data_IF_523207530329
#
_entry.id   IF_523207530329
#
_cell.length_a   1.000
_cell.length_b   1.000
_cell.length_c   1.000
_cell.angle_alpha   90.00
_cell.angle_beta   90.00
_cell.angle_gamma   90.00
#
_symmetry.space_group_name_H-M   'P 1'
#
loop_
_entity.id
_entity.type
_entity.pdbx_description
1 polymer ?
#
# COMPACT_ATOMS: atom_id res chain seq x y z
N UNK A 1 -11.19 36.27 -24.79
CA UNK A 1 -11.16 35.87 -23.11
C UNK A 1 -11.60 35.07 -22.40
N UNK A 2 -13.37 35.17 -22.39
CA UNK A 2 -14.33 34.52 -21.85
C UNK A 2 -14.34 33.24 -22.31
N UNK A 3 -14.20 32.60 -23.70
CA UNK A 3 -13.98 31.21 -24.17
C UNK A 3 -12.92 30.51 -23.67
N UNK A 4 -11.42 31.43 -23.52
CA UNK A 4 -10.19 30.78 -23.49
C UNK A 4 -10.69 30.55 -21.98
N UNK A 5 -10.92 31.32 -20.94
CA UNK A 5 -11.05 30.64 -19.66
C UNK A 5 -12.27 29.43 -19.36
N UNK A 6 -13.50 29.45 -20.21
CA UNK A 6 -14.41 28.25 -19.95
C UNK A 6 -13.56 27.07 -20.22
N UNK A 7 -12.69 27.08 -21.19
CA UNK A 7 -11.97 25.88 -21.84
C UNK A 7 -11.08 25.58 -21.17
N UNK A 8 -9.97 26.81 -20.05
CA UNK A 8 -9.23 26.09 -19.04
C UNK A 8 -10.07 25.84 -17.72
N UNK A 9 -11.27 26.27 -17.23
CA UNK A 9 -12.45 25.40 -16.04
C UNK A 9 -12.04 23.79 -16.87
N UNK A 10 -12.97 23.82 -17.67
CA UNK A 10 -13.30 22.19 -18.03
C UNK A 10 -12.51 21.51 -18.06
N UNK A 11 -11.02 22.21 -18.66
CA UNK A 11 -9.73 21.02 -18.51
C UNK A 11 -9.55 21.10 -17.01
N UNK A 12 -9.34 21.75 -16.18
CA UNK A 12 -8.99 21.42 -15.06
C UNK A 12 -10.51 20.50 -13.83
N UNK A 13 -11.58 20.31 -14.68
CA UNK A 13 -12.57 19.75 -13.79
C UNK A 13 -12.15 18.22 -14.50
N UNK A 14 -12.37 17.63 -15.74
CA UNK A 14 -11.57 16.85 -15.85
C UNK A 14 -10.72 16.32 -15.65
N UNK A 15 -9.55 16.91 -15.50
CA UNK A 15 -8.33 16.50 -14.97
C UNK A 15 -8.44 15.84 -13.64
N UNK A 16 -8.97 16.76 -12.74
CA UNK A 16 -9.79 16.20 -11.37
C UNK A 16 -10.77 15.25 -10.92
N UNK A 17 -11.03 15.02 -11.90
CA UNK A 17 -12.46 13.66 -11.86
C UNK A 17 -11.22 12.29 -12.37
N UNK A 18 -10.73 12.47 -13.68
CA UNK A 18 -9.76 11.27 -13.52
C UNK A 18 -8.59 10.77 -12.63
N UNK A 19 -7.75 11.95 -11.71
CA UNK A 19 -7.05 12.09 -10.64
C UNK A 19 -7.70 11.35 -9.50
N UNK A 20 -8.78 11.40 -9.01
CA UNK A 20 -10.06 10.94 -8.03
C UNK A 20 -10.16 9.56 -8.16
N UNK A 21 -10.24 8.82 -9.44
CA UNK A 21 -10.25 7.34 -9.64
C UNK A 21 -8.94 6.68 -9.43
N UNK A 22 -9.25 6.01 -8.33
CA UNK A 22 -7.90 4.83 -8.06
C UNK A 22 -8.56 3.93 -8.04
N UNK A 23 -7.58 2.56 -8.68
CA UNK A 23 -7.60 1.29 -8.83
C UNK A 23 -6.47 0.68 -8.16
N UNK A 24 -7.29 -0.39 -7.01
CA UNK A 24 -5.99 -1.19 -6.03
C UNK A 24 -6.24 -2.81 -6.81
N UNK A 25 -5.61 -3.38 -6.75
CA UNK A 25 -5.10 -4.30 -7.54
C UNK A 25 -5.52 -5.22 -6.65
N UNK A 26 -5.93 -6.96 -7.02
CA UNK A 26 -6.17 -7.65 -6.16
C UNK A 26 -4.79 -8.37 -5.54
N UNK A 27 -5.01 -8.73 -4.53
CA UNK A 27 -3.50 -8.89 -3.54
C UNK A 27 -2.67 -7.67 -2.73
N UNK A 28 -3.04 -6.48 -2.87
CA UNK A 28 -2.72 -5.43 -2.63
C UNK A 28 -4.24 -4.64 -1.40
N UNK A 29 -3.63 -4.18 -0.77
CA UNK A 29 -4.46 -2.81 0.13
C UNK A 29 -3.61 -2.03 0.00
N UNK A 30 -4.44 -0.44 -0.29
CA UNK A 30 -3.48 0.67 -0.54
C UNK A 30 -3.68 1.87 1.02
N UNK A 31 -2.94 1.86 1.96
CA UNK A 31 -3.22 3.02 3.06
C UNK A 31 -3.52 4.29 2.69
N UNK A 32 -4.44 4.86 3.15
CA UNK A 32 -4.44 6.56 2.57
C UNK A 32 -4.79 7.17 3.65
N UNK A 33 -3.84 8.74 3.52
CA UNK A 33 -3.43 9.15 4.89
C UNK A 33 -4.61 10.37 3.79
N UNK A 34 -5.21 11.64 4.79
CA UNK A 34 -5.64 12.57 4.70
C UNK A 34 -4.76 13.71 5.16
N UNK A 35 -4.15 14.76 4.84
CA UNK A 35 -3.36 15.96 5.32
C UNK A 35 -2.17 15.63 6.42
N UNK A 36 -1.49 14.27 6.71
CA UNK A 36 -0.64 13.70 7.15
C UNK A 36 -1.22 12.35 8.41
N UNK A 37 -2.72 12.48 8.31
CA UNK A 37 -3.25 11.29 8.94
C UNK A 37 -3.63 10.23 9.03
N UNK A 38 -3.87 9.31 9.33
CA UNK A 38 -4.57 7.89 8.58
C UNK A 38 -6.14 8.26 8.37
N UNK A 39 -6.26 7.93 6.95
CA UNK A 39 -7.60 8.20 7.13
C UNK A 39 -8.39 7.29 6.77
N UNK A 40 -7.96 6.04 5.88
CA UNK A 40 -8.98 4.61 5.45
C UNK A 40 -7.38 3.24 5.13
N UNK A 41 -8.38 2.63 4.66
CA UNK A 41 -7.40 1.49 3.99
C UNK A 41 -8.40 1.23 3.09
N UNK A 42 -8.19 0.95 1.73
CA UNK A 42 -8.38 0.52 0.70
C UNK A 42 -8.11 -0.62 0.12
N UNK A 43 -8.81 -1.73 0.37
CA UNK A 43 -8.98 -3.06 -0.56
C UNK A 43 -9.28 -3.22 -1.88
N UNK A 44 -9.21 -4.19 -2.50
CA UNK A 44 -9.26 -4.57 -3.93
C UNK A 44 -10.01 -4.00 -4.38
N UNK A 45 -10.28 -3.12 -5.61
CA UNK A 45 -11.66 -2.63 -6.63
C UNK A 45 -10.92 -1.14 -7.07
N UNK A 46 -12.57 -0.30 -7.11
CA UNK A 46 -12.43 1.00 -7.84
C UNK A 46 -12.69 1.93 -6.21
N UNK A 47 -12.34 3.02 -6.40
CA UNK A 47 -11.69 3.74 -5.00
C UNK A 47 -11.92 5.16 -5.63
N UNK A 48 -12.75 6.16 -5.06
CA UNK A 48 -12.78 7.65 -5.25
C UNK A 48 -12.07 7.89 -4.53
N UNK A 49 -11.14 8.63 -4.35
CA UNK A 49 -9.96 9.53 -3.54
C UNK A 49 -10.34 11.28 -4.12
N UNK A 50 -10.17 11.93 -3.07
CA UNK A 50 -9.93 13.54 -3.01
C UNK A 50 -8.55 13.92 -3.41
N UNK A 51 -8.40 13.81 -4.87
CA UNK A 51 -7.48 14.31 -5.59
C UNK A 51 -6.52 15.44 -4.62
N UNK A 52 -5.40 15.43 -4.74
CA UNK A 52 -5.03 16.44 -3.61
C UNK A 52 -4.31 16.49 -2.14
N UNK A 53 -5.71 16.20 -1.45
CA UNK A 53 -5.85 15.99 -0.03
C UNK A 53 -5.86 14.42 0.61
N UNK A 54 -5.95 13.57 -0.40
CA UNK A 54 -5.95 11.87 -0.56
C UNK A 54 -4.41 11.47 -1.06
N UNK A 55 -3.57 11.10 -0.17
CA UNK A 55 -2.38 10.09 -0.90
C UNK A 55 -2.45 9.10 -0.07
N UNK A 56 -1.36 8.31 -0.88
CA UNK A 56 -1.51 6.80 -0.56
C UNK A 56 0.09 7.12 -0.28
N UNK A 57 -0.12 6.67 0.91
CA UNK A 57 1.38 6.39 1.60
C UNK A 57 2.03 5.00 1.73
N UNK A 58 1.20 3.65 1.65
CA UNK A 58 1.67 2.24 1.18
C UNK A 58 0.85 1.76 0.73
N UNK A 59 1.41 0.87 0.07
CA UNK A 59 1.00 -0.22 -0.64
C UNK A 59 1.53 -1.76 -0.14
N UNK A 60 0.50 -2.46 0.68
CA UNK A 60 0.67 -3.92 1.52
C UNK A 60 0.36 -4.53 0.75
N UNK A 61 1.09 -5.04 0.40
CA UNK A 61 0.69 -6.96 -0.16
C UNK A 61 0.12 -7.68 0.91
N UNK A 62 -1.41 -8.00 0.76
CA UNK A 62 -1.97 -9.04 1.12
C UNK A 62 -1.77 -10.32 0.68
N UNK A 63 -0.23 -10.70 -0.07
CA UNK A 63 0.07 -12.26 -0.51
C UNK A 63 0.81 -12.74 1.10
N UNK A 64 1.16 -14.26 1.50
CA UNK A 64 2.16 -14.32 1.74
C UNK A 64 3.33 -14.44 1.50
N UNK A 65 4.28 -13.93 2.15
CA UNK A 65 5.65 -13.62 1.80
C UNK A 65 6.25 -14.26 2.85
N UNK A 66 8.30 -15.24 2.64
CA UNK A 66 8.67 -15.54 2.94
C UNK A 66 9.45 -15.08 3.22
N UNK A 67 9.67 -15.31 4.89
CA UNK A 67 10.89 -14.64 5.62
C UNK A 67 12.06 -15.44 5.71
N UNK A 68 13.33 -15.72 5.17
CA UNK A 68 14.27 -16.50 5.63
C UNK A 68 14.84 -15.83 7.07
N UNK A 69 15.78 -16.31 7.77
CA UNK A 69 15.71 -16.05 8.77
C UNK A 69 17.63 -16.70 8.76
N UNK A 70 18.75 -16.31 8.77
CA UNK A 70 20.14 -16.73 9.22
C UNK A 70 20.32 -18.20 10.04
N UNK A 71 20.43 -19.35 9.56
CA UNK A 71 20.13 -20.35 10.58
C UNK A 71 21.12 -19.91 12.33
N UNK A 72 20.81 -20.44 13.16
CA UNK A 72 21.34 -19.61 14.57
C UNK A 72 21.66 -21.24 15.28
N UNK A 73 23.25 -21.16 15.54
CA UNK A 73 23.46 -22.20 16.54
C UNK A 73 23.00 -21.96 18.00
N UNK A 74 23.01 -22.97 18.38
CA UNK A 74 22.04 -22.85 19.81
C UNK A 74 23.00 -24.51 20.25
N UNK A 75 22.49 -24.15 21.31
CA UNK A 75 23.44 -24.85 22.65
C UNK A 75 22.10 -25.80 23.21
N UNK A 76 21.73 -27.09 22.84
CA UNK A 76 21.02 -28.18 23.55
C UNK A 76 21.32 -27.94 25.13
N UNK A 77 20.06 -28.65 26.09
CA UNK A 77 20.53 -28.99 27.54
C UNK A 77 21.59 -29.74 27.60
N UNK A 78 21.63 -31.00 26.65
CA UNK A 78 22.39 -31.79 26.88
C UNK A 78 24.26 -31.26 26.09
N UNK A 79 24.31 -30.30 26.27
CA UNK A 79 25.29 -29.33 25.93
C UNK A 79 25.84 -29.72 24.25
N UNK A 80 25.22 -29.98 23.91
CA UNK A 80 25.52 -30.44 22.42
C UNK A 80 25.07 -28.91 21.34
N UNK A 81 25.88 -28.86 20.43
CA UNK A 81 25.71 -27.56 19.23
C UNK A 81 25.00 -28.21 17.98
N UNK A 82 23.84 -26.85 17.89
CA UNK A 82 23.10 -27.31 16.42
C UNK A 82 22.86 -26.41 15.51
N UNK A 83 22.73 -26.25 14.57
CA UNK A 83 22.06 -25.39 13.82
C UNK A 83 20.93 -25.68 13.33
N UNK A 84 19.99 -24.74 13.93
CA UNK A 84 18.12 -24.79 13.44
C UNK A 84 18.07 -23.57 12.17
N UNK A 85 17.46 -24.33 11.04
CA UNK A 85 16.76 -23.47 9.94
C UNK A 85 15.54 -23.77 10.14
N UNK A 86 14.70 -22.01 10.26
CA UNK A 86 12.97 -22.00 10.14
C UNK A 86 12.94 -21.10 8.85
N UNK A 87 11.81 -21.15 8.41
CA UNK A 87 11.05 -20.28 7.55
C UNK A 87 9.24 -19.53 8.24
N UNK A 88 9.55 -19.04 8.12
CA UNK A 88 8.30 -17.63 8.58
C UNK A 88 7.51 -17.59 8.11
N UNK A 89 6.11 -17.90 7.69
CA UNK A 89 5.07 -17.35 6.50
C UNK A 89 4.52 -16.17 7.34
N UNK A 90 4.60 -14.76 6.80
CA UNK A 90 3.87 -13.84 7.04
C UNK A 90 2.78 -13.40 6.06
N UNK A 91 1.53 -13.55 6.62
CA UNK A 91 0.06 -12.51 5.71
C UNK A 91 0.26 -11.22 6.92
N UNK A 92 -0.48 -10.17 6.25
CA UNK A 92 -0.55 -9.18 6.82
C UNK A 92 -2.26 -8.84 6.41
#
# INVERSE_FOLDING_TARGET
MKILFIIFILFLLITTIIASIKIVNTGYVYVVERLGKYHRTLEPGWHIIIPYVDFVRQRISTKQQILDIEPQSVITKDNVNISIDNVIFIRY
#
